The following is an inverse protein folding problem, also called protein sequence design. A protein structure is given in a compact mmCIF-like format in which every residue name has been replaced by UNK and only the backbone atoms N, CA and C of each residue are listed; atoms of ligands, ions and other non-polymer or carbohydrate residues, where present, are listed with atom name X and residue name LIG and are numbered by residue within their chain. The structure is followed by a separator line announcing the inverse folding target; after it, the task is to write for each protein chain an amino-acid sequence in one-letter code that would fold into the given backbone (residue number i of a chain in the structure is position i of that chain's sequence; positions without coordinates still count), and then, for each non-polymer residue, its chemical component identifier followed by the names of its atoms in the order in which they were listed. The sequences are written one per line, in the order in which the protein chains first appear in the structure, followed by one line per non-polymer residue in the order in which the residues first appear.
data_IF_322336737779
#
_entry.id   IF_322336737779
#
_cell.length_a   1.000
_cell.length_b   1.000
_cell.length_c   1.000
_cell.angle_alpha   90.00
_cell.angle_beta   90.00
_cell.angle_gamma   90.00
#
_symmetry.space_group_name_H-M   'P 1'
#
loop_
_entity.id
_entity.type
_entity.pdbx_description
1 polymer ?
#
# COMPACT_ATOMS: atom_id res chain seq x y z
N UNK A 1 15.89 -18.77 20.43
CA UNK A 1 15.11 -17.68 21.27
C UNK A 1 15.41 -16.77 22.05
N UNK A 2 15.60 -15.69 21.48
CA UNK A 2 15.43 -14.47 22.40
C UNK A 2 14.76 -14.40 23.75
N UNK A 3 15.30 -14.31 24.81
CA UNK A 3 14.10 -13.86 26.12
C UNK A 3 12.85 -12.73 25.61
N UNK A 4 13.39 -11.87 24.80
CA UNK A 4 12.31 -10.70 24.25
C UNK A 4 11.12 -11.95 23.29
N UNK A 5 11.28 -12.84 22.47
CA UNK A 5 10.76 -13.64 22.17
C UNK A 5 9.79 -14.47 22.83
N UNK A 6 10.57 -14.89 24.15
CA UNK A 6 10.01 -15.93 24.59
C UNK A 6 8.33 -14.99 25.83
N UNK A 7 9.05 -13.87 26.43
CA UNK A 7 8.30 -12.70 26.50
C UNK A 7 6.76 -12.27 25.65
N UNK A 8 7.54 -12.50 24.71
CA UNK A 8 6.24 -11.78 23.80
C UNK A 8 4.98 -13.07 23.25
N UNK A 9 5.51 -14.36 23.48
CA UNK A 9 4.73 -15.62 23.10
C UNK A 9 3.79 -15.55 24.43
N UNK A 10 4.06 -15.49 25.77
CA UNK A 10 3.47 -15.21 27.04
C UNK A 10 3.31 -13.91 27.04
N UNK A 11 3.26 -12.80 26.78
CA UNK A 11 2.50 -12.02 26.29
C UNK A 11 0.99 -12.28 25.23
N UNK A 12 1.40 -12.59 24.34
CA UNK A 12 0.31 -13.38 23.29
C UNK A 12 -0.93 -14.11 23.73
N UNK A 13 -0.10 -15.81 24.50
CA UNK A 13 -0.49 -16.66 24.95
C UNK A 13 -1.91 -15.82 26.33
N UNK A 14 -1.12 -15.47 27.07
CA UNK A 14 -1.35 -14.60 28.70
C UNK A 14 -3.02 -13.60 28.16
N UNK A 15 -3.14 -13.13 26.65
CA UNK A 15 -4.19 -12.17 26.35
C UNK A 15 -5.35 -13.20 26.18
N UNK A 16 -4.64 -14.38 24.90
CA UNK A 16 -5.54 -15.48 24.77
C UNK A 16 -6.48 -15.93 25.46
N UNK A 17 -5.80 -16.66 26.78
CA UNK A 17 -6.52 -16.64 28.11
C UNK A 17 -7.21 -15.63 28.54
N UNK A 18 -7.00 -14.49 29.24
CA UNK A 18 -7.65 -13.63 29.66
C UNK A 18 -8.98 -12.87 28.42
N UNK A 19 -8.94 -13.35 27.44
CA UNK A 19 -10.27 -13.25 26.28
C UNK A 19 -11.34 -14.13 26.61
N UNK A 20 -10.47 -15.27 26.71
CA UNK A 20 -11.91 -16.48 26.83
C UNK A 20 -11.99 -16.78 28.42
N UNK A 21 -11.45 -16.08 29.06
CA UNK A 21 -12.22 -15.71 30.60
C UNK A 21 -12.87 -15.18 31.11
N UNK A 22 -12.74 -14.28 30.08
CA UNK A 22 -13.91 -12.84 29.60
C UNK A 22 -15.09 -13.45 29.31
N UNK A 23 -14.90 -14.24 27.97
CA UNK A 23 -16.41 -15.03 27.35
C UNK A 23 -16.72 -15.72 28.33
N UNK A 24 -15.90 -16.81 29.15
CA UNK A 24 -16.69 -17.72 30.03
C UNK A 24 -17.62 -16.53 30.99
N UNK A 25 -16.91 -15.46 31.90
CA UNK A 25 -17.89 -14.42 32.57
C UNK A 25 -18.94 -13.96 31.84
N UNK A 26 -18.92 -13.65 30.32
CA UNK A 26 -19.97 -13.03 29.79
C UNK A 26 -21.28 -14.21 29.56
N UNK A 27 -21.01 -15.38 29.30
CA UNK A 27 -21.37 -16.78 29.44
C UNK A 27 -22.20 -17.31 31.13
N UNK A 28 -21.34 -17.02 31.88
CA UNK A 28 -22.04 -17.41 33.71
C UNK A 28 -22.57 -15.69 33.89
N UNK A 29 -22.82 -14.94 33.30
CA UNK A 29 -23.56 -13.56 33.21
C UNK A 29 -24.82 -13.70 33.00
N UNK A 30 -25.05 -14.66 31.21
CA UNK A 30 -26.44 -15.30 30.65
C UNK A 30 -26.89 -15.87 31.41
N UNK A 31 -25.97 -16.96 32.36
CA UNK A 31 -26.47 -18.66 33.07
C UNK A 31 -27.54 -17.54 33.94
N UNK A 32 -26.95 -16.79 34.83
CA UNK A 32 -27.29 -16.20 35.94
C UNK A 32 -28.32 -15.14 35.65
N UNK A 33 -28.83 -14.61 34.73
CA UNK A 33 -29.89 -13.47 34.06
C UNK A 33 -30.91 -14.65 33.43
N UNK A 34 -30.60 -15.72 33.14
CA UNK A 34 -31.57 -16.97 32.73
C UNK A 34 -32.26 -17.19 34.32
N UNK A 35 -31.59 -17.68 35.47
CA UNK A 35 -31.77 -17.81 36.90
C UNK A 35 -32.51 -16.70 37.47
N UNK A 36 -32.21 -15.58 37.23
CA UNK A 36 -33.06 -14.40 37.67
C UNK A 36 -33.89 -14.04 37.02
N UNK A 37 -34.43 -14.54 35.82
CA UNK A 37 -35.97 -14.72 35.10
C UNK A 37 -36.75 -15.59 35.95
N UNK A 38 -36.26 -16.70 36.02
CA UNK A 38 -36.89 -18.11 36.68
C UNK A 38 -37.13 -17.14 38.41
N UNK A 39 -36.71 -17.14 38.74
CA UNK A 39 -36.47 -16.65 40.34
C UNK A 39 -37.40 -15.78 40.25
N UNK A 40 -37.81 -14.90 39.81
CA UNK A 40 -38.92 -13.54 39.66
C UNK A 40 -40.21 -13.92 38.97
N UNK A 41 -40.16 -15.19 38.08
CA UNK A 41 -41.82 -15.57 37.51
C UNK A 41 -42.15 -16.71 38.98
N UNK A 42 -41.14 -17.18 39.58
CA UNK A 42 -41.34 -17.74 41.00
C UNK A 42 -41.87 -17.15 42.46
N UNK A 43 -41.96 -15.80 42.29
CA UNK A 43 -42.38 -14.85 43.53
C UNK A 43 -40.85 -14.80 44.21
N UNK A 44 -40.22 -15.31 44.34
CA UNK A 44 -38.92 -15.36 45.00
C UNK A 44 -37.92 -14.19 44.92
N UNK A 45 -38.37 -13.29 45.45
CA UNK A 45 -37.75 -11.52 45.41
C UNK A 45 -36.20 -11.75 45.81
N UNK A 46 -35.82 -12.62 46.91
CA UNK A 46 -35.03 -12.50 47.43
C UNK A 46 -33.46 -13.17 47.06
N UNK A 47 -34.20 -14.68 46.55
CA UNK A 47 -33.17 -15.38 45.76
C UNK A 47 -32.82 -14.38 43.64
N UNK A 48 -34.10 -13.82 43.44
CA UNK A 48 -33.83 -12.80 42.30
C UNK A 48 -32.55 -11.74 42.64
N UNK A 49 -32.54 -11.03 44.05
CA UNK A 49 -31.76 -9.78 44.11
C UNK A 49 -30.31 -10.69 44.43
N UNK A 50 -30.23 -12.04 44.87
CA UNK A 50 -28.72 -12.57 44.44
C UNK A 50 -28.39 -12.53 43.29
N UNK A 51 -28.95 -13.67 42.21
CA UNK A 51 -28.78 -13.60 41.07
C UNK A 51 -28.20 -12.28 40.51
N UNK A 52 -29.29 -11.19 40.02
CA UNK A 52 -29.02 -9.89 40.07
C UNK A 52 -27.48 -9.73 40.03
N UNK A 53 -27.43 -9.15 41.47
CA UNK A 53 -25.79 -9.20 42.26
C UNK A 53 -24.82 -9.81 41.53
N UNK A 54 -25.17 -11.14 41.10
CA UNK A 54 -24.21 -11.62 40.59
C UNK A 54 -23.83 -11.58 39.06
N UNK A 55 -25.24 -11.54 38.61
CA UNK A 55 -25.10 -11.17 37.31
C UNK A 55 -23.80 -10.24 36.90
N UNK A 56 -24.20 -9.01 38.04
CA UNK A 56 -23.72 -7.35 37.62
C UNK A 56 -22.10 -7.84 37.79
N UNK A 57 -21.72 -8.78 38.90
CA UNK A 57 -20.37 -9.03 39.00
C UNK A 57 -19.83 -9.43 38.21
N UNK A 58 -20.06 -10.52 37.35
CA UNK A 58 -19.85 -11.26 36.49
C UNK A 58 -19.69 -10.54 35.28
N UNK A 59 -20.45 -9.59 34.98
CA UNK A 59 -20.41 -8.38 34.08
C UNK A 59 -18.92 -7.50 33.84
N UNK A 60 -18.60 -6.97 35.00
CA UNK A 60 -18.14 -6.21 35.61
C UNK A 60 -16.47 -7.10 35.41
N UNK A 61 -16.81 -8.30 36.09
CA UNK A 61 -15.62 -8.87 36.30
C UNK A 61 -14.74 -9.30 34.36
N UNK A 62 -15.77 -9.58 33.30
CA UNK A 62 -15.57 -9.46 32.32
C UNK A 62 -15.06 -8.27 31.53
N UNK A 63 -15.61 -7.07 31.78
CA UNK A 63 -15.16 -6.04 31.40
C UNK A 63 -13.79 -6.10 31.89
N UNK A 64 -13.10 -6.00 33.19
CA UNK A 64 -12.31 -5.47 33.71
C UNK A 64 -11.06 -6.53 33.01
N UNK A 65 -11.47 -8.03 32.86
CA UNK A 65 -10.74 -9.03 32.03
C UNK A 65 -10.28 -8.87 30.30
N UNK A 66 -11.32 -8.24 30.13
CA UNK A 66 -11.36 -7.57 28.57
C UNK A 66 -10.68 -6.16 28.56
N UNK A 67 -10.66 -5.56 29.37
CA UNK A 67 -9.75 -4.45 29.48
C UNK A 67 -8.06 -4.79 29.47
N UNK A 68 -7.99 -5.34 30.13
CA UNK A 68 -6.58 -5.89 31.02
C UNK A 68 -6.12 -6.58 29.60
N UNK A 69 -6.91 -7.84 28.92
CA UNK A 69 -6.50 -8.72 27.84
C UNK A 69 -6.41 -7.57 26.55
N UNK A 70 -6.66 -5.97 26.14
CA UNK A 70 -6.89 -5.00 24.76
C UNK A 70 -5.27 -4.34 25.49
N UNK A 71 -5.30 -3.74 26.92
CA UNK A 71 -4.29 -3.49 27.56
C UNK A 71 -2.51 -4.03 26.74
N UNK A 72 -2.87 -5.14 27.40
CA UNK A 72 -1.35 -6.98 27.51
C UNK A 72 -1.22 -6.96 25.98
N UNK A 73 -2.36 -6.64 24.94
CA UNK A 73 -2.51 -6.72 23.51
C UNK A 73 -1.42 -5.88 22.99
N UNK A 74 -1.87 -4.59 23.08
CA UNK A 74 -1.04 -3.60 22.37
C UNK A 74 0.07 -3.66 23.38
N UNK A 75 0.82 -3.69 24.19
CA UNK A 75 2.28 -4.22 24.32
C UNK A 75 2.96 -5.34 23.89
N UNK A 76 2.39 -6.39 23.93
CA UNK A 76 2.85 -7.38 22.96
C UNK A 76 2.97 -7.02 21.20
N UNK A 77 2.07 -6.31 20.67
CA UNK A 77 2.22 -5.56 19.39
C UNK A 77 3.64 -4.69 19.76
N UNK A 78 3.67 -4.20 20.60
CA UNK A 78 4.99 -2.93 20.51
C UNK A 78 6.43 -3.87 20.56
N UNK A 79 6.19 -4.84 21.73
CA UNK A 79 7.26 -5.84 21.78
C UNK A 79 7.44 -6.86 20.30
N UNK A 80 6.82 -7.18 19.70
CA UNK A 80 6.91 -7.75 18.61
C UNK A 80 7.63 -6.49 17.34
N UNK A 81 7.08 -5.83 17.44
CA UNK A 81 7.52 -4.52 16.30
C UNK A 81 9.41 -4.29 16.88
N UNK A 82 9.24 -4.69 17.88
CA UNK A 82 10.81 -4.16 18.49
C UNK A 82 11.40 -5.34 18.59
N UNK A 83 10.90 -7.14 18.48
CA UNK A 83 11.71 -7.69 18.06
C UNK A 83 11.63 -8.11 16.33
N UNK A 84 10.82 -7.55 15.48
CA UNK A 84 10.94 -7.83 14.08
C UNK A 84 12.00 -6.56 13.67
N UNK A 85 12.20 -5.15 14.41
CA UNK A 85 12.51 -4.28 14.38
C UNK A 85 14.61 -5.09 14.47
N UNK A 86 14.65 -5.54 15.18
CA UNK A 86 15.93 -5.92 15.84
C UNK A 86 16.57 -7.08 15.23
N UNK A 87 15.28 -7.80 14.75
CA UNK A 87 15.81 -9.19 13.54
C UNK A 87 16.33 -8.38 12.11
N UNK A 88 16.02 -7.17 11.89
CA UNK A 88 16.35 -6.67 10.55
C UNK A 88 17.69 -5.75 10.63
N UNK A 89 18.16 -5.06 11.91
CA UNK A 89 19.15 -4.37 12.57
C UNK A 89 20.20 -5.55 12.30
N UNK A 90 19.76 -7.23 12.68
CA UNK A 90 20.83 -7.78 13.11
C UNK A 90 21.36 -8.62 11.26
N UNK A 91 19.96 -8.73 10.37
CA UNK A 91 20.57 -9.14 9.21
C UNK A 91 20.97 -8.13 8.85
N UNK A 92 21.00 -6.45 8.77
CA UNK A 92 21.53 -5.69 7.85
C UNK A 92 22.84 -5.45 8.33
N UNK A 93 23.21 -5.67 9.67
CA UNK A 93 24.62 -5.77 10.22
C UNK A 93 25.36 -7.30 9.64
N UNK A 94 25.26 -7.99 8.92
CA UNK A 94 25.40 -9.32 8.55
C UNK A 94 25.80 -8.82 7.09
N UNK A 95 24.43 -8.19 6.01
CA UNK A 95 24.69 -7.91 5.02
C UNK A 95 26.14 -6.54 4.56
N UNK A 96 25.99 -5.68 5.84
CA UNK A 96 27.01 -4.70 6.12
C UNK A 96 28.40 -5.46 6.19
N UNK A 97 28.65 -6.59 6.79
CA UNK A 97 29.86 -6.87 7.18
C UNK A 97 30.12 -7.37 5.66
N UNK A 98 29.26 -8.43 5.11
CA UNK A 98 29.50 -9.03 3.96
C UNK A 98 30.02 -8.33 2.57
N UNK A 99 29.35 -6.99 3.19
CA UNK A 99 30.05 -5.99 1.89
C UNK A 99 31.15 -5.36 1.99
N UNK A 100 31.21 -5.26 3.42
CA UNK A 100 32.85 -4.56 3.77
C UNK A 100 33.92 -5.54 3.06
N UNK A 101 33.45 -6.91 3.46
CA UNK A 101 34.49 -8.05 3.25
C UNK A 101 34.23 -8.23 1.69
N UNK A 102 33.47 -7.94 0.74
CA UNK A 102 33.03 -8.06 -0.61
C UNK A 102 33.85 -6.41 -1.54
N UNK A 103 33.74 -5.62 -1.02
CA UNK A 103 34.86 -4.36 -1.33
C UNK A 103 35.84 -4.39 -1.12
N UNK A 104 36.42 -4.69 0.09
CA UNK A 104 37.80 -5.37 0.23
C UNK A 104 38.26 -6.36 -1.13
N UNK A 105 37.74 -7.18 -1.53
CA UNK A 105 37.25 -8.20 -2.81
C UNK A 105 37.62 -7.53 -4.11
N UNK A 106 36.98 -6.36 -4.07
CA UNK A 106 36.64 -5.53 -5.22
C UNK A 106 37.97 -4.49 -5.75
N UNK A 107 38.98 -5.12 -6.39
CA UNK A 107 39.65 -4.15 -7.30
C UNK A 107 39.30 -3.33 -8.05
N UNK A 108 39.47 -1.89 -7.80
CA UNK A 108 38.20 -0.59 -8.48
C UNK A 108 38.82 -1.22 -10.00
N UNK A 109 39.97 -1.53 -10.31
CA UNK A 109 40.24 -2.15 -11.58
C UNK A 109 39.44 -2.77 -12.27
N UNK A 110 38.77 -3.82 -11.90
CA UNK A 110 37.66 -4.73 -12.50
C UNK A 110 35.98 -3.91 -12.68
N UNK A 111 35.86 -3.12 -11.53
CA UNK A 111 35.09 -2.49 -11.63
C UNK A 111 34.73 -1.30 -12.78
N UNK A 112 36.40 -0.66 -13.27
CA UNK A 112 36.19 -0.14 -14.71
C UNK A 112 35.98 -0.88 -15.44
N UNK A 113 36.30 -1.81 -15.64
CA UNK A 113 36.07 -2.93 -16.92
C UNK A 113 34.64 -3.45 -17.13
N UNK A 114 33.78 -3.82 -16.32
CA UNK A 114 32.54 -4.24 -15.92
C UNK A 114 31.87 -3.29 -16.36
N UNK A 115 31.71 -1.33 -16.04
CA UNK A 115 31.26 -0.22 -16.15
C UNK A 115 31.63 -0.12 -17.85
N UNK A 116 32.81 -0.40 -18.44
CA UNK A 116 33.09 -0.50 -19.90
C UNK A 116 32.03 -1.14 -20.15
N UNK A 117 32.19 -2.41 -19.69
CA UNK A 117 31.73 -3.60 -20.63
C UNK A 117 29.84 -3.12 -20.39
N UNK A 118 29.23 -2.57 -19.36
CA UNK A 118 27.92 -2.13 -18.78
C UNK A 118 27.41 -1.45 -20.10
N UNK A 119 28.36 -0.43 -20.10
CA UNK A 119 27.91 0.82 -21.13
C UNK A 119 27.79 0.60 -22.37
N UNK A 120 28.51 -0.57 -23.24
CA UNK A 120 28.66 -1.16 -24.70
C UNK A 120 27.93 -2.39 -24.47
N UNK A 121 27.08 -2.84 -23.17
CA UNK A 121 25.92 -3.80 -23.71
C UNK A 121 24.82 -2.83 -23.89
N UNK A 122 24.49 -1.70 -22.56
CA UNK A 122 23.04 -0.64 -22.69
C UNK A 122 23.40 -0.28 -24.11
N UNK A 123 24.36 0.31 -24.91
CA UNK A 123 24.45 0.73 -26.18
C UNK A 123 23.57 -0.29 -27.45
N UNK A 124 24.31 -0.69 -27.15
CA UNK A 124 23.63 -2.44 -27.80
C UNK A 124 22.26 -2.50 -27.78
N UNK A 125 21.45 -2.44 -26.17
CA UNK A 125 19.89 -2.65 -25.77
C UNK A 125 19.47 -1.48 -26.47
N UNK A 126 19.95 0.39 -26.43
CA UNK A 126 19.29 0.88 -26.96
C UNK A 126 19.43 0.76 -28.16
N UNK A 127 19.92 0.61 -28.71
CA UNK A 127 19.71 -0.08 -30.44
C UNK A 127 19.35 -0.70 -30.61
N UNK A 128 18.94 -2.06 -30.07
CA UNK A 128 18.13 -3.11 -30.65
C UNK A 128 16.52 -2.00 -30.06
N UNK A 129 16.66 -1.67 -29.16
CA UNK A 129 15.23 -1.32 -28.80
C UNK A 129 14.53 -0.14 -29.93
N UNK A 130 15.31 0.87 -30.05
CA UNK A 130 15.47 1.73 -30.83
C UNK A 130 14.91 0.74 -32.46
N UNK A 131 15.67 -0.06 -33.00
CA UNK A 131 15.45 -1.12 -34.21
C UNK A 131 13.84 -1.67 -33.76
N UNK A 132 13.72 -2.30 -32.50
CA UNK A 132 12.49 -2.61 -32.47
C UNK A 132 11.49 -2.02 -32.39
N UNK A 133 11.25 -0.63 -31.82
CA UNK A 133 10.47 0.55 -31.85
C UNK A 133 10.36 0.75 -33.13
N UNK A 134 11.10 0.96 -34.36
CA UNK A 134 11.17 1.39 -35.65
C UNK A 134 10.42 0.49 -36.31
N UNK A 135 10.71 -0.88 -36.11
CA UNK A 135 10.17 -2.16 -36.63
C UNK A 135 8.56 -2.39 -36.02
N UNK A 136 8.40 -2.46 -35.21
CA UNK A 136 7.28 -2.67 -34.56
C UNK A 136 6.05 -1.35 -34.41
N UNK A 137 6.85 -0.27 -34.91
CA UNK A 137 6.06 1.31 -34.33
C UNK A 137 5.16 1.13 -36.05
N UNK A 138 5.78 0.99 -37.18
CA UNK A 138 5.20 0.66 -38.61
C UNK A 138 4.25 -0.54 -38.46
N UNK A 139 4.28 -1.78 -37.92
CA UNK A 139 3.14 -2.78 -37.40
C UNK A 139 2.09 -1.91 -36.82
N UNK A 140 2.24 -1.53 -35.89
CA UNK A 140 1.28 -0.75 -34.48
C UNK A 140 0.25 0.02 -35.06
N UNK A 141 0.77 1.11 -35.99
CA UNK A 141 0.27 2.48 -36.94
C UNK A 141 -1.08 2.12 -38.08
N UNK A 142 -0.66 -0.03 -38.22
CA UNK A 142 -1.70 -0.74 -39.00
C UNK A 142 -2.92 -1.24 -38.06
N UNK A 143 -2.53 -2.06 -36.85
CA UNK A 143 -3.36 -2.39 -35.95
C UNK A 143 -4.16 -1.89 -34.98
N UNK A 144 -3.14 -0.47 -34.46
CA UNK A 144 -4.23 0.06 -33.38
C UNK A 144 -4.42 1.81 -33.79
N UNK A 145 -5.60 2.20 -34.78
CA UNK A 145 -5.76 3.63 -35.16
C UNK A 145 -5.58 4.39 -33.85
N UNK A 146 -4.58 5.82 -34.39
CA UNK A 146 -4.30 6.79 -33.14
C UNK A 146 -5.77 7.18 -32.88
N UNK A 147 -6.89 7.78 -33.86
CA UNK A 147 -8.25 7.74 -33.51
C UNK A 147 -8.86 6.75 -32.63
N UNK A 148 -9.06 5.43 -32.69
CA UNK A 148 -9.76 4.81 -31.60
C UNK A 148 -9.13 4.76 -29.92
N UNK A 149 -7.77 5.13 -29.79
CA UNK A 149 -6.73 5.46 -28.93
C UNK A 149 -6.85 6.97 -28.23
N UNK A 150 -7.24 7.88 -28.67
CA UNK A 150 -7.35 9.27 -28.41
C UNK A 150 -8.96 9.29 -27.64
N UNK A 151 -9.91 7.85 -28.42
CA UNK A 151 -11.33 8.46 -27.97
C UNK A 151 -11.30 7.47 -26.88
N UNK A 152 -10.78 6.17 -26.79
CA UNK A 152 -10.71 5.61 -25.21
C UNK A 152 -9.96 6.35 -24.33
N UNK A 153 -8.94 7.02 -24.78
CA UNK A 153 -8.02 8.18 -23.26
C UNK A 153 -9.42 9.00 -22.97
N UNK A 154 -9.88 9.74 -23.97
CA UNK A 154 -10.72 10.39 -23.63
C UNK A 154 -12.37 9.85 -22.74
N UNK A 155 -12.29 8.88 -22.95
CA UNK A 155 -13.22 8.01 -22.59
C UNK A 155 -13.22 7.49 -21.21
N UNK A 156 -12.13 7.59 -20.93
CA UNK A 156 -11.50 6.36 -19.43
C UNK A 156 -11.02 7.79 -18.70
N UNK A 157 -10.64 9.37 -19.50
CA UNK A 157 -10.47 10.48 -18.50
C UNK A 157 -11.73 10.69 -17.85
N UNK A 158 -12.50 11.20 -18.77
CA UNK A 158 -14.18 11.25 -18.43
C UNK A 158 -14.11 10.19 -17.40
N UNK A 159 -14.27 8.92 -17.23
CA UNK A 159 -14.74 8.08 -16.33
C UNK A 159 -14.17 8.33 -15.07
N UNK A 160 -13.33 8.13 -15.06
CA UNK A 160 -11.96 8.69 -13.91
C UNK A 160 -12.23 9.97 -13.29
N UNK A 161 -13.37 10.99 -13.82
CA UNK A 161 -13.46 12.28 -13.61
C UNK A 161 -12.08 12.69 -13.39
N UNK A 162 -11.08 12.54 -14.08
CA UNK A 162 -9.64 12.95 -14.68
C UNK A 162 -10.30 13.87 -15.52
N UNK A 163 -11.13 14.78 -15.70
CA UNK A 163 -11.64 16.15 -16.68
C UNK A 163 -10.31 16.25 -16.90
N UNK A 164 -9.98 16.03 -18.27
CA UNK A 164 -8.67 16.56 -19.04
C UNK A 164 -8.93 18.25 -19.38
N UNK A 165 -9.16 18.72 -18.63
CA UNK A 165 -10.12 20.10 -18.85
C UNK A 165 -10.41 20.78 -17.29
N UNK A 166 -9.20 21.27 -16.41
CA UNK A 166 -9.05 22.57 -15.96
C UNK A 166 -7.52 23.38 -15.68
N UNK A 167 -6.23 22.49 -16.18
CA UNK A 167 -4.66 22.91 -15.63
C UNK A 167 -4.35 23.06 -16.97
N UNK A 168 -4.78 23.04 -18.13
CA UNK A 168 -4.61 24.02 -18.94
C UNK A 168 -5.42 25.04 -19.56
N UNK A 169 -6.00 25.12 -18.68
CA UNK A 169 -6.97 26.82 -18.96
C UNK A 169 -6.55 27.71 -18.02
N UNK A 170 -5.80 27.54 -16.84
CA UNK A 170 -5.24 28.86 -16.61
C UNK A 170 -3.22 28.70 -16.26
N UNK A 171 -2.76 28.85 -17.73
CA UNK A 171 -1.42 29.68 -17.81
C UNK A 171 -1.95 30.83 -19.07
N UNK A 172 -1.59 31.54 -18.86
CA UNK A 172 -2.20 33.27 -19.45
C UNK A 172 -2.42 33.22 -20.94
N UNK A 173 -3.66 33.04 -21.22
CA UNK A 173 -4.54 33.31 -22.46
C UNK A 173 -4.25 34.54 -23.09
N UNK A 174 -3.13 35.32 -23.12
CA UNK A 174 -2.91 36.37 -23.99
C UNK A 174 -1.20 36.46 -24.29
N UNK A 175 -0.88 35.70 -24.32
CA UNK A 175 0.55 35.56 -25.30
C UNK A 175 0.77 34.51 -26.31
N UNK A 176 -0.51 33.35 -26.26
CA UNK A 176 -0.31 32.37 -27.70
C UNK A 176 -1.03 32.64 -28.49
N UNK A 177 -2.45 33.43 -28.39
CA UNK A 177 -3.08 33.49 -29.54
C UNK A 177 -2.63 34.27 -30.69
N UNK A 178 -1.50 35.51 -30.54
CA UNK A 178 -0.23 36.00 -31.37
C UNK A 178 0.52 34.60 -32.18
N UNK A 179 1.04 33.82 -31.28
CA UNK A 179 2.19 33.04 -31.91
C UNK A 179 1.34 32.07 -33.16
N UNK A 180 0.32 31.65 -32.62
CA UNK A 180 -0.95 30.41 -33.72
C UNK A 180 -1.54 31.24 -34.94
N UNK A 181 -1.82 32.19 -34.97
CA UNK A 181 -2.26 33.27 -35.87
C UNK A 181 -0.88 33.29 -37.23
N UNK A 182 0.28 33.33 -36.56
CA UNK A 182 1.53 33.78 -37.36
C UNK A 182 2.00 31.99 -38.15
N UNK A 183 2.01 30.85 -36.88
CA UNK A 183 2.24 30.22 -37.72
C UNK A 183 1.26 28.88 -38.53
N UNK A 184 -0.40 29.37 -38.71
CA UNK A 184 -0.99 28.72 -39.09
C UNK A 184 -1.10 29.49 -40.90
N UNK A 185 -0.84 30.87 -40.29
CA UNK A 185 -0.57 31.43 -41.75
C UNK A 185 0.90 31.19 -42.47
N UNK A 186 1.96 30.85 -42.00
CA UNK A 186 2.87 30.14 -42.49
C UNK A 186 2.95 29.15 -43.08
N UNK A 187 1.94 27.98 -42.47
CA UNK A 187 2.01 26.55 -43.22
C UNK A 187 0.71 27.05 -44.56
N UNK A 188 0.04 27.55 -44.42
CA UNK A 188 -1.08 27.65 -45.53
C UNK A 188 0.06 28.55 -46.70
N UNK A 189 0.52 29.33 -46.61
CA UNK A 189 1.71 30.22 -47.55
C UNK A 189 2.52 28.90 -48.08
N UNK A 190 3.26 27.97 -47.31
CA UNK A 190 4.22 27.24 -47.95
C UNK A 190 2.98 26.17 -48.39
N UNK A 191 2.26 25.72 -48.26
CA UNK A 191 1.42 25.01 -48.97
C UNK A 191 0.70 25.30 -50.10
N UNK A 192 0.47 26.81 -50.13
CA UNK A 192 0.01 26.95 -51.41
C UNK A 192 1.42 27.63 -52.82
N UNK A 193 2.63 27.72 -52.01
CA UNK A 193 3.85 27.66 -52.81
C UNK A 193 4.15 26.26 -53.36
N UNK A 194 4.17 25.32 -52.39
CA UNK A 194 4.06 23.84 -52.95
C UNK A 194 3.20 23.00 -53.89
N UNK A 195 1.80 23.03 -53.81
CA UNK A 195 1.23 23.14 -55.14
C UNK A 195 1.33 24.05 -56.39
N UNK A 196 1.59 25.18 -56.05
CA UNK A 196 2.55 26.20 -57.38
C UNK A 196 3.85 25.51 -57.86
N UNK A 197 4.14 24.95 -57.19
CA UNK A 197 5.48 23.79 -57.83
C UNK A 197 5.49 22.88 -57.78
N UNK A 198 4.40 22.09 -58.00
CA UNK A 198 3.73 20.78 -58.37
C UNK A 198 2.67 20.90 -59.73
N UNK A 199 1.88 22.07 -59.84
CA UNK A 199 1.47 22.17 -61.43
C UNK A 199 2.28 23.10 -62.39
#
# INVERSE_FOLDING_TARGET
MSNLEKSLFQLKFTTKQLQRQAKKCTKDEGLEKAKLKKAIQQGNMEGARIYAANAIRKKNEGLNLLRLSSRIDAVASRVQTAVTMRNVTMSMASVVKGMDKAMESMNLEKISMVMDKFESQFEDLDVQTQYMENTMGNQSALTTPQDEVDTLMHQVADEHGLELNEELRETPDTLLTKSKETEAKEQDDLSERLRALRG
#
